data_IF_887870830615
#
_entry.id   IF_887870830615
#
_cell.length_a   1.000
_cell.length_b   1.000
_cell.length_c   1.000
_cell.angle_alpha   90.00
_cell.angle_beta   90.00
_cell.angle_gamma   90.00
#
_symmetry.space_group_name_H-M   'P 1'
#
loop_
_entity.id
_entity.type
_entity.pdbx_description
1 polymer ?
#
# COMPACT_ATOMS: atom_id res chain seq x y z
N UNK A 1 37.41 12.77 -6.23
CA UNK A 1 35.89 12.58 -6.67
C UNK A 1 36.05 11.95 -7.87
N UNK A 2 35.17 10.58 -7.77
CA UNK A 2 34.97 9.56 -9.06
C UNK A 2 34.36 9.73 -10.34
N UNK A 3 34.58 10.54 -11.21
CA UNK A 3 33.54 10.08 -12.95
C UNK A 3 33.66 8.55 -13.09
N UNK A 4 32.55 7.83 -13.19
CA UNK A 4 32.67 6.94 -13.81
C UNK A 4 31.53 7.00 -14.85
N UNK A 5 32.58 7.12 -16.33
CA UNK A 5 32.11 6.61 -17.15
C UNK A 5 31.17 5.67 -17.58
N UNK A 6 29.96 6.00 -17.87
CA UNK A 6 28.81 4.98 -18.24
C UNK A 6 29.00 5.19 -19.62
N UNK A 7 29.74 4.09 -20.82
CA UNK A 7 29.79 3.79 -21.79
C UNK A 7 28.91 2.34 -21.68
N UNK A 8 27.31 2.73 -22.90
CA UNK A 8 26.75 1.18 -22.78
C UNK A 8 27.34 1.06 -24.43
N UNK A 9 28.45 -0.34 -24.18
CA UNK A 9 28.87 -1.32 -25.04
C UNK A 9 28.01 -2.08 -25.38
N UNK A 10 27.50 -2.15 -26.92
CA UNK A 10 26.96 -2.91 -27.31
C UNK A 10 25.57 -2.63 -27.79
N UNK A 11 24.96 -1.85 -28.67
CA UNK A 11 23.56 -1.51 -29.07
C UNK A 11 22.66 -2.79 -29.73
N UNK A 12 22.97 -4.17 -28.90
CA UNK A 12 21.57 -4.55 -28.75
C UNK A 12 19.93 -3.67 -28.57
N UNK A 13 19.41 -3.48 -29.41
CA UNK A 13 18.25 -2.13 -29.44
C UNK A 13 17.65 -2.93 -28.22
N UNK A 14 17.60 -2.29 -27.08
CA UNK A 14 16.37 -2.54 -26.04
C UNK A 14 15.89 -2.10 -26.19
N UNK A 15 13.80 -2.45 -26.05
CA UNK A 15 12.87 -1.45 -26.32
C UNK A 15 13.00 -0.50 -25.14
N UNK A 16 12.48 0.76 -25.78
CA UNK A 16 12.67 2.00 -24.95
C UNK A 16 12.02 1.65 -23.09
N UNK A 17 12.33 2.24 -22.69
CA UNK A 17 11.34 1.94 -21.15
C UNK A 17 9.62 2.76 -21.32
N UNK A 18 8.92 2.07 -20.48
CA UNK A 18 7.72 2.25 -20.67
C UNK A 18 7.20 3.57 -20.18
N UNK A 19 6.59 4.65 -20.80
CA UNK A 19 6.33 5.67 -20.42
C UNK A 19 4.93 5.42 -19.48
N UNK A 20 5.49 5.75 -18.13
CA UNK A 20 3.87 5.86 -17.04
C UNK A 20 3.11 7.27 -17.60
N UNK A 21 2.03 7.27 -17.37
CA UNK A 21 1.31 8.50 -16.90
C UNK A 21 1.08 8.88 -15.56
N UNK A 22 1.60 9.34 -15.14
CA UNK A 22 1.24 10.12 -13.75
C UNK A 22 0.54 10.84 -13.35
N UNK A 23 -0.63 11.31 -14.07
CA UNK A 23 -1.58 12.13 -14.03
C UNK A 23 -2.51 11.96 -12.18
N UNK A 24 -3.58 12.87 -12.86
CA UNK A 24 -4.76 12.50 -11.55
C UNK A 24 -5.21 11.56 -11.82
N UNK A 25 -5.62 10.99 -12.75
CA UNK A 25 -6.43 9.50 -12.98
C UNK A 25 -5.20 8.23 -12.77
N UNK A 26 -3.97 8.38 -12.52
CA UNK A 26 -3.14 7.55 -11.84
C UNK A 26 -3.08 7.53 -10.35
N UNK A 27 -3.46 8.22 -9.62
CA UNK A 27 -3.99 8.56 -8.41
C UNK A 27 -4.51 7.62 -7.56
N UNK A 28 -3.87 6.88 -7.04
CA UNK A 28 -4.98 5.66 -5.91
C UNK A 28 -5.70 6.80 -5.19
N UNK A 29 -7.51 6.25 -5.82
CA UNK A 29 -8.39 6.68 -4.56
C UNK A 29 -8.48 7.02 -2.83
N UNK A 30 -8.84 7.95 -2.81
CA UNK A 30 -8.71 8.11 -0.77
C UNK A 30 -9.44 7.31 0.02
N UNK A 31 -8.32 6.31 0.72
CA UNK A 31 -8.28 5.41 1.44
C UNK A 31 -9.04 5.61 2.63
N UNK A 32 -10.28 5.62 3.08
CA UNK A 32 -10.65 5.65 4.43
C UNK A 32 -10.48 4.66 5.52
N UNK A 33 -9.14 4.75 5.51
CA UNK A 33 -8.39 4.03 6.63
C UNK A 33 -8.37 4.13 7.74
N UNK A 34 -9.11 5.34 8.79
CA UNK A 34 -9.62 5.31 9.86
C UNK A 34 -9.36 4.16 10.45
N UNK A 35 -10.27 3.14 10.16
CA UNK A 35 -10.19 1.59 11.08
C UNK A 35 -8.88 0.91 10.77
N UNK A 36 -8.61 0.95 10.00
CA UNK A 36 -7.32 0.58 9.70
C UNK A 36 -5.72 0.74 10.83
N UNK A 37 -6.44 2.31 11.13
CA UNK A 37 -5.32 2.08 12.63
C UNK A 37 -5.57 1.88 13.77
N UNK A 38 -6.74 1.15 13.72
CA UNK A 38 -7.41 0.69 15.07
C UNK A 38 -6.85 -1.09 15.40
N UNK A 39 -6.04 -0.86 16.77
CA UNK A 39 -5.30 -1.69 17.17
C UNK A 39 -7.22 -2.93 17.88
N UNK A 40 -6.19 -3.70 17.99
CA UNK A 40 -7.24 -4.99 18.37
C UNK A 40 -7.92 -4.65 20.19
N UNK A 41 -6.50 -3.41 20.61
CA UNK A 41 -6.87 -3.19 21.90
C UNK A 41 -8.19 -1.58 21.37
N UNK A 42 -8.06 -0.95 20.77
CA UNK A 42 -9.14 0.33 20.38
C UNK A 42 -10.95 0.12 20.30
N UNK A 43 -10.78 -1.39 20.07
CA UNK A 43 -11.88 -2.19 20.14
C UNK A 43 -11.72 -3.72 20.79
N UNK A 44 -11.68 -3.10 22.04
CA UNK A 44 -12.05 -5.05 23.05
C UNK A 44 -13.21 -5.62 22.48
N UNK A 45 -13.51 -6.82 22.63
CA UNK A 45 -14.27 -7.79 22.37
C UNK A 45 -15.32 -7.29 23.45
N UNK A 46 -16.41 -7.92 23.25
CA UNK A 46 -17.45 -7.76 24.21
C UNK A 46 -16.93 -8.48 25.57
N UNK A 47 -17.23 -7.86 27.02
CA UNK A 47 -17.34 -8.79 28.35
C UNK A 47 -17.87 -10.22 28.29
N UNK A 48 -17.83 -11.31 29.04
CA UNK A 48 -18.07 -12.20 28.94
C UNK A 48 -19.35 -12.00 29.84
N UNK A 49 -20.16 -12.52 29.59
CA UNK A 49 -21.59 -12.40 29.70
C UNK A 49 -22.42 -11.40 28.85
N UNK A 50 -21.89 -10.66 28.02
CA UNK A 50 -22.49 -9.48 27.28
C UNK A 50 -23.24 -9.79 25.89
N UNK A 51 -24.45 -10.75 26.01
CA UNK A 51 -25.07 -11.30 24.50
C UNK A 51 -24.94 -12.90 24.62
N UNK A 52 -24.22 -13.79 25.69
CA UNK A 52 -24.76 -14.54 26.52
C UNK A 52 -26.71 -14.76 26.51
N UNK A 53 -27.33 -15.79 25.42
CA UNK A 53 -28.44 -16.14 25.92
C UNK A 53 -28.66 -16.17 27.08
N UNK A 54 -30.07 -15.57 28.12
CA UNK A 54 -30.62 -16.47 29.48
C UNK A 54 -31.05 -17.62 29.38
N UNK A 55 -30.29 -18.87 29.73
CA UNK A 55 -30.41 -19.56 30.18
C UNK A 55 -31.52 -19.57 31.63
N UNK A 56 -33.03 -19.60 31.26
CA UNK A 56 -34.16 -19.47 31.63
C UNK A 56 -35.38 -20.55 31.66
#
# INVERSE_FOLDING_TARGET
MSQTSNQPGGDIHHPSQPKHNDNEKSKMPERHDENRKQAPSDRPGKKPGEGETSVG
#
